data_IF_524708759441
#
_entry.id   IF_524708759441
#
_cell.length_a   1.000
_cell.length_b   1.000
_cell.length_c   1.000
_cell.angle_alpha   90.00
_cell.angle_beta   90.00
_cell.angle_gamma   90.00
#
_symmetry.space_group_name_H-M   'P 1'
#
loop_
_entity.id
_entity.type
_entity.pdbx_description
1 polymer ?
#
# COMPACT_ATOMS: atom_id res chain seq x y z
N UNK A 1 -16.14 6.96 -1.71
CA UNK A 1 -15.61 6.17 -0.69
C UNK A 1 -13.80 6.03 -1.57
N UNK A 2 -13.11 6.54 -0.64
CA UNK A 2 -11.66 6.39 -1.11
C UNK A 2 -11.33 4.74 -1.20
N UNK A 3 -10.73 4.27 -2.09
CA UNK A 3 -9.98 2.91 -1.83
C UNK A 3 -8.58 3.08 -2.51
N UNK A 4 -7.24 2.62 -1.18
CA UNK A 4 -5.76 2.96 -1.93
C UNK A 4 -5.46 1.65 -2.97
N UNK A 5 -5.31 1.52 -3.84
CA UNK A 5 -4.98 0.58 -4.46
C UNK A 5 -3.42 -0.03 -4.59
N UNK A 6 -2.67 -0.74 -4.14
CA UNK A 6 -1.36 -1.01 -3.99
C UNK A 6 -0.90 -2.19 -5.08
N UNK A 7 -0.24 -1.54 -6.25
CA UNK A 7 0.57 -2.79 -6.98
C UNK A 7 1.40 -2.94 -6.01
N UNK A 8 1.69 -4.45 -5.90
CA UNK A 8 2.81 -5.59 -5.62
C UNK A 8 4.29 -5.91 -6.49
N UNK A 9 4.17 -5.02 -7.18
CA UNK A 9 5.14 -4.86 -8.12
C UNK A 9 6.05 -3.70 -8.18
N UNK A 10 7.55 -4.15 -8.39
CA UNK A 10 8.20 -3.09 -7.82
C UNK A 10 8.80 -2.74 -9.82
N UNK A 11 8.64 -3.13 -10.48
CA UNK A 11 8.80 -3.08 -12.14
C UNK A 11 8.06 -2.00 -12.61
N UNK A 12 8.46 -0.85 -13.35
CA UNK A 12 7.88 0.02 -13.93
C UNK A 12 6.72 0.02 -14.92
N UNK A 13 7.48 -1.27 -15.57
CA UNK A 13 6.47 -2.32 -17.02
C UNK A 13 5.16 -3.39 -15.93
N UNK A 14 4.52 -3.04 -14.90
CA UNK A 14 4.19 -4.24 -14.10
C UNK A 14 2.48 -4.07 -14.55
N UNK A 15 1.94 -5.50 -15.17
CA UNK A 15 0.81 -5.94 -15.45
C UNK A 15 0.17 -6.06 -14.37
N UNK A 16 -0.03 -5.62 -13.17
CA UNK A 16 -0.27 -5.47 -12.01
C UNK A 16 -0.79 -4.09 -11.71
N UNK A 17 0.24 -3.06 -11.84
CA UNK A 17 0.12 -1.15 -12.11
C UNK A 17 -0.87 -1.54 -13.25
N UNK A 18 -1.15 -1.70 -14.17
CA UNK A 18 -1.84 -1.41 -15.06
C UNK A 18 -3.48 -1.94 -15.26
N UNK A 19 -3.67 -3.03 -14.69
CA UNK A 19 -4.43 -3.57 -14.11
C UNK A 19 -5.61 -2.67 -12.98
N UNK A 20 -4.66 -1.82 -11.81
CA UNK A 20 -4.83 -1.00 -10.94
C UNK A 20 -5.30 0.43 -11.81
N UNK A 21 -4.92 0.56 -13.05
CA UNK A 21 -5.31 1.92 -13.22
C UNK A 21 -6.54 1.53 -14.14
N UNK A 22 -6.85 1.00 -14.26
CA UNK A 22 -8.01 0.67 -15.49
C UNK A 22 -9.15 0.08 -14.57
N UNK A 23 -8.64 -0.45 -13.49
CA UNK A 23 -9.62 -0.29 -12.22
C UNK A 23 -10.24 1.14 -11.73
N UNK A 24 -9.24 1.90 -11.66
CA UNK A 24 -8.72 3.33 -11.73
C UNK A 24 -10.17 4.41 -12.05
N UNK A 25 -9.84 4.04 -13.72
CA UNK A 25 -10.07 4.53 -14.90
C UNK A 25 -11.93 4.08 -15.05
N UNK A 26 -12.53 2.75 -14.51
CA UNK A 26 -13.59 2.40 -14.86
C UNK A 26 -13.83 2.55 -13.25
N UNK A 27 -14.10 3.38 -12.90
CA UNK A 27 -14.33 3.29 -10.93
C UNK A 27 -16.04 3.83 -11.49
N UNK A 28 -17.07 3.57 -10.70
CA UNK A 28 -18.10 4.17 -10.66
C UNK A 28 -18.23 5.48 -9.92
N UNK A 29 -19.30 6.31 -10.03
CA UNK A 29 -19.64 7.51 -9.56
C UNK A 29 -19.38 7.29 -8.24
N UNK A 30 -18.57 8.31 -7.39
CA UNK A 30 -18.64 8.61 -5.55
C UNK A 30 -17.40 7.05 -5.19
N UNK A 31 -17.00 6.28 -5.97
CA UNK A 31 -15.52 5.39 -5.92
C UNK A 31 -14.40 6.75 -6.28
N UNK A 32 -13.47 6.92 -5.34
CA UNK A 32 -12.11 7.26 -6.34
C UNK A 32 -10.97 6.19 -5.71
N UNK A 33 -10.56 5.82 -7.05
CA UNK A 33 -9.19 4.54 -6.45
C UNK A 33 -7.72 5.01 -6.66
N UNK A 34 -7.18 5.55 -5.60
CA UNK A 34 -5.49 5.93 -5.90
C UNK A 34 -4.75 4.59 -5.94
N UNK A 35 -3.91 4.67 -7.09
CA UNK A 35 -2.94 3.56 -7.08
C UNK A 35 -1.69 3.75 -6.50
N UNK A 36 -1.10 3.45 -5.85
CA UNK A 36 -0.09 2.86 -5.32
C UNK A 36 1.18 2.11 -5.89
N UNK A 37 2.39 2.31 -6.48
CA UNK A 37 2.94 1.73 -7.32
C UNK A 37 4.40 1.89 -6.95
N UNK A 38 4.86 2.35 -6.12
CA UNK A 38 5.81 2.79 -5.66
C UNK A 38 6.02 2.02 -4.03
N UNK A 39 5.91 1.21 -4.02
CA UNK A 39 6.15 0.00 -2.84
C UNK A 39 7.65 -0.13 -2.66
N UNK A 40 8.56 0.04 -3.78
CA UNK A 40 9.93 -0.04 -3.70
C UNK A 40 10.88 1.21 -3.38
N UNK A 41 10.14 2.17 -3.11
CA UNK A 41 10.23 3.34 -2.84
C UNK A 41 10.32 3.73 -1.37
N UNK A 42 9.94 2.60 -0.40
CA UNK A 42 9.93 2.15 1.11
C UNK A 42 10.85 1.66 1.35
N UNK A 43 11.36 2.60 2.25
CA UNK A 43 12.76 1.88 2.79
C UNK A 43 12.60 0.54 3.80
N UNK A 44 13.15 -0.07 4.06
CA UNK A 44 12.96 -1.03 4.83
C UNK A 44 12.51 -1.16 6.15
N UNK A 45 11.57 -1.75 6.31
CA UNK A 45 11.12 -1.87 7.63
C UNK A 45 11.74 -2.03 9.22
N UNK A 46 12.03 -1.41 10.14
CA UNK A 46 12.85 -1.56 11.20
C UNK A 46 11.93 -0.78 12.56
N UNK A 47 11.24 -2.04 13.46
CA UNK A 47 10.96 -1.75 14.18
C UNK A 47 11.43 -0.51 15.21
N UNK A 48 12.93 -0.52 14.71
CA UNK A 48 13.54 0.46 16.49
C UNK A 48 13.83 1.73 15.86
N UNK A 49 13.23 2.09 14.54
CA UNK A 49 13.17 3.90 14.53
C UNK A 49 12.24 4.20 15.53
N UNK A 50 13.08 4.99 16.35
CA UNK A 50 12.09 5.78 17.14
C UNK A 50 12.29 7.56 16.28
N UNK A 51 11.43 7.66 15.30
CA UNK A 51 11.35 9.27 14.67
C UNK A 51 12.38 9.69 14.10
N UNK A 52 12.13 10.46 12.90
CA UNK A 52 10.63 10.52 12.57
C UNK A 52 10.67 9.06 11.21
N UNK A 53 9.83 8.88 11.04
CA UNK A 53 9.46 8.15 9.55
C UNK A 53 9.58 8.77 8.60
N UNK A 54 9.96 8.45 7.15
CA UNK A 54 10.75 8.77 6.13
C UNK A 54 9.42 9.58 5.38
N UNK A 55 9.62 10.84 4.88
CA UNK A 55 8.45 11.37 4.10
C UNK A 55 8.09 10.55 3.69
N UNK A 56 8.31 9.26 2.79
CA UNK A 56 7.55 8.31 1.90
C UNK A 56 6.55 7.55 2.86
N UNK A 57 7.18 6.95 3.97
CA UNK A 57 6.20 5.97 4.93
C UNK A 57 5.17 6.57 5.68
N UNK A 58 5.65 8.10 6.26
CA UNK A 58 4.51 8.94 6.57
C UNK A 58 3.79 9.29 5.66
N UNK A 59 3.82 9.91 4.08
CA UNK A 59 2.59 9.86 3.17
C UNK A 59 2.09 8.41 2.79
N UNK A 60 2.67 7.20 2.92
CA UNK A 60 1.99 6.31 2.48
C UNK A 60 0.71 5.72 3.58
N UNK A 61 2.03 6.14 4.92
CA UNK A 61 0.70 5.64 6.09
C UNK A 61 -0.64 6.81 6.15
N UNK A 62 -0.58 8.21 5.95
CA UNK A 62 -1.27 9.04 5.35
C UNK A 62 -2.96 8.35 4.35
N UNK A 63 -2.16 7.75 3.14
CA UNK A 63 -2.51 7.39 2.30
C UNK A 63 -3.75 6.30 2.52
N UNK A 64 -3.23 5.34 3.75
CA UNK A 64 -3.87 3.97 4.48
C UNK A 64 -4.87 4.66 5.20
N UNK A 65 -4.48 5.63 5.77
CA UNK A 65 -5.48 6.17 7.23
C UNK A 65 -6.68 6.69 6.46
N UNK A 66 -6.39 7.25 5.58
CA UNK A 66 -7.86 7.71 5.37
C UNK A 66 -8.35 7.07 3.27
N UNK A 67 -8.13 5.94 3.25
CA UNK A 67 -8.86 4.65 2.63
C UNK A 67 -10.11 4.24 3.49
N UNK A 68 -11.18 4.34 3.29
CA UNK A 68 -12.14 3.42 3.63
C UNK A 68 -11.78 1.77 2.92
N UNK A 69 -10.83 1.84 2.02
CA UNK A 69 -10.86 -0.01 1.51
C UNK A 69 -9.65 -0.01 0.69
N UNK A 70 -8.94 -1.00 0.62
CA UNK A 70 -7.35 -1.80 0.13
C UNK A 70 -7.82 -2.85 -1.33
N UNK A 71 -7.40 -2.73 -2.20
CA UNK A 71 -7.08 -3.27 -3.64
C UNK A 71 -5.68 -3.78 -3.48
N UNK A 72 -5.37 -4.72 -3.20
CA UNK A 72 -3.87 -5.41 -3.26
C UNK A 72 -3.45 -5.88 -4.93
N UNK A 73 -3.14 -6.13 -5.50
CA UNK A 73 -2.69 -7.10 -7.28
C UNK A 73 -1.53 -7.21 -6.57
N UNK A 74 -1.30 -8.10 -6.02
CA UNK A 74 0.71 -8.79 -6.12
C UNK A 74 0.31 -10.45 -6.65
N UNK A 75 1.55 -10.50 -7.30
CA UNK A 75 1.80 -11.89 -8.21
C UNK A 75 2.17 -12.81 -7.14
N UNK A 76 1.71 -14.41 -7.26
CA UNK A 76 1.87 -15.42 -6.45
C UNK A 76 3.64 -15.60 -6.61
N UNK A 77 4.80 -14.93 -6.30
CA UNK A 77 6.26 -15.59 -6.68
C UNK A 77 6.62 -16.78 -5.51
N UNK A 78 6.62 -17.99 -5.94
CA UNK A 78 7.15 -19.02 -5.76
C UNK A 78 6.38 -19.55 -4.29
N UNK A 79 5.22 -19.44 -4.17
CA UNK A 79 4.37 -19.36 -3.07
C UNK A 79 4.24 -18.50 -1.59
N UNK A 80 5.26 -17.26 -2.15
CA UNK A 80 5.35 -16.32 -1.44
C UNK A 80 4.81 -15.07 -2.26
N UNK A 81 4.55 -13.89 -1.07
CA UNK A 81 4.51 -12.29 -1.67
C UNK A 81 5.92 -12.02 -1.70
N UNK A 82 6.43 -11.08 -2.77
CA UNK A 82 7.12 -10.28 -2.96
C UNK A 82 7.77 -9.63 -1.81
N UNK A 83 9.03 -9.29 -0.75
CA UNK A 83 9.35 -8.97 -0.05
C UNK A 83 9.32 -7.76 -0.27
N UNK A 84 9.80 -6.96 -1.04
CA UNK A 84 9.16 -5.32 -1.06
C UNK A 84 7.49 -5.02 -0.63
N UNK A 85 6.86 -6.36 -0.81
CA UNK A 85 5.55 -6.25 -0.91
C UNK A 85 4.93 -6.46 1.08
N UNK A 86 5.95 -7.54 1.44
CA UNK A 86 5.86 -7.61 3.07
C UNK A 86 6.52 -6.43 3.50
N UNK A 87 7.69 -6.00 3.22
CA UNK A 87 7.95 -4.91 3.78
C UNK A 87 7.23 -3.62 3.83
N UNK A 88 6.29 -3.40 2.81
CA UNK A 88 5.47 -2.20 2.68
C UNK A 88 4.22 -2.26 4.10
N UNK A 89 3.74 -3.72 3.76
CA UNK A 89 2.58 -3.86 4.71
C UNK A 89 3.20 -4.10 6.39
N UNK A 90 4.45 -4.47 6.59
CA UNK A 90 5.17 -4.15 8.12
C UNK A 90 5.25 -2.28 8.54
N UNK A 91 5.09 -1.65 7.76
CA UNK A 91 5.05 -0.28 8.04
C UNK A 91 4.18 0.81 8.25
N UNK A 92 2.88 0.60 8.36
CA UNK A 92 1.82 0.61 9.05
C UNK A 92 0.51 -0.08 9.38
N UNK A 93 0.15 -0.28 10.43
CA UNK A 93 -1.24 -0.37 11.01
C UNK A 93 -1.39 0.53 11.95
N UNK A 94 -2.61 1.23 11.19
CA UNK A 94 -3.11 2.49 12.22
C UNK A 94 -4.33 1.79 12.72
N UNK A 95 -4.15 1.19 13.77
CA UNK A 95 -5.12 0.61 15.04
C UNK A 95 -4.38 -0.24 16.04
N UNK A 96 -4.29 0.15 17.27
CA UNK A 96 -3.77 -0.41 18.24
C UNK A 96 -3.86 1.34 19.27
N UNK A 97 -4.96 2.22 19.16
CA UNK A 97 -5.68 2.28 20.22
C UNK A 97 -6.81 2.32 21.10
N UNK A 98 -7.16 0.88 21.42
CA UNK A 98 -7.97 0.38 22.38
C UNK A 98 -7.55 -0.95 22.88
N UNK A 99 -8.21 -1.19 24.20
CA UNK A 99 -8.04 -1.96 25.07
C UNK A 99 -7.21 -1.74 25.61
N UNK A 100 -7.77 -0.97 27.10
CA UNK A 100 -8.61 -1.83 28.33
C UNK A 100 -8.21 -2.83 27.98
N UNK A 101 -7.68 -3.64 28.89
CA UNK A 101 -7.24 -4.26 29.84
C UNK A 101 -6.27 -4.12 30.74
#
# INVERSE_FOLDING_TARGET
MNILALSGSACRASTNTALLCSLADGAPHGIFITVFDRIAALPVFSPVLEHPRSASVAAFADLIARADGLILCVLEYARALPDGFKNALDWPVPGRGRGVL
#
